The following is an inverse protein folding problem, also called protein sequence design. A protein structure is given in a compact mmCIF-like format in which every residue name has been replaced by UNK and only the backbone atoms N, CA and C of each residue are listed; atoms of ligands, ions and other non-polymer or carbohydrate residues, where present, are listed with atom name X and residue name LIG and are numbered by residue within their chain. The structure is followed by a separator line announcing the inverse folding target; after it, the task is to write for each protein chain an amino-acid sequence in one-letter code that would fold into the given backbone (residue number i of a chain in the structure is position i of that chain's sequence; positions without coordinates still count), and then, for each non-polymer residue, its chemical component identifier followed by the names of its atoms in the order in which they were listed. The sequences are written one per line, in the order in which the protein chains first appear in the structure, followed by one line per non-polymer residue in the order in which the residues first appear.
data_IF_756276300387
#
_entry.id   IF_756276300387
#
_cell.length_a   1.000
_cell.length_b   1.000
_cell.length_c   1.000
_cell.angle_alpha   90.00
_cell.angle_beta   90.00
_cell.angle_gamma   90.00
#
_symmetry.space_group_name_H-M   'P 1'
#
loop_
_entity.id
_entity.type
_entity.pdbx_description
1 polymer ?
#
# COMPACT_ATOMS: atom_id res chain seq x y z
N UNK A 1 -54.29 14.33 -65.38
CA UNK A 1 -55.29 13.72 -64.03
C UNK A 1 -54.57 13.53 -62.80
N UNK A 2 -54.08 14.72 -62.09
CA UNK A 2 -55.12 15.10 -61.35
C UNK A 2 -55.40 14.48 -59.76
N UNK A 3 -54.19 14.90 -59.21
CA UNK A 3 -53.61 14.30 -57.79
C UNK A 3 -55.16 14.90 -56.62
N UNK A 4 -56.23 13.92 -56.30
CA UNK A 4 -57.10 14.29 -55.23
C UNK A 4 -56.59 14.71 -53.92
N UNK A 5 -56.35 15.77 -53.43
CA UNK A 5 -55.54 16.39 -52.13
C UNK A 5 -57.20 16.58 -51.33
N UNK A 6 -57.72 15.13 -50.96
CA UNK A 6 -58.82 15.65 -49.52
C UNK A 6 -58.17 16.60 -49.01
N UNK A 7 -58.80 18.22 -48.80
CA UNK A 7 -58.11 18.85 -47.69
C UNK A 7 -59.33 18.20 -46.58
N UNK A 8 -58.35 17.66 -45.54
CA UNK A 8 -59.53 17.55 -44.47
C UNK A 8 -59.71 19.31 -43.79
N UNK A 9 -60.87 19.39 -43.38
CA UNK A 9 -60.85 20.78 -42.40
C UNK A 9 -60.21 21.25 -41.32
N UNK A 10 -59.81 22.08 -41.69
CA UNK A 10 -58.72 22.57 -39.72
C UNK A 10 -59.54 22.16 -38.69
N UNK A 11 -60.47 22.06 -38.41
CA UNK A 11 -61.49 21.81 -37.27
C UNK A 11 -61.28 19.60 -37.29
N UNK A 12 -60.82 19.22 -37.97
CA UNK A 12 -60.45 17.80 -37.71
C UNK A 12 -59.29 17.36 -37.72
N UNK A 13 -58.08 17.93 -38.37
CA UNK A 13 -57.15 18.33 -38.30
C UNK A 13 -56.86 18.54 -36.77
N UNK A 14 -57.09 19.28 -36.11
CA UNK A 14 -57.19 19.85 -34.77
C UNK A 14 -58.01 18.52 -33.58
N UNK A 15 -58.86 18.17 -33.90
CA UNK A 15 -59.08 17.08 -33.31
C UNK A 15 -58.26 15.76 -33.68
N UNK A 16 -57.90 15.36 -34.61
CA UNK A 16 -56.81 13.85 -34.58
C UNK A 16 -55.68 14.28 -33.99
N UNK A 17 -54.98 16.02 -34.17
CA UNK A 17 -53.93 16.25 -33.32
C UNK A 17 -54.01 16.04 -31.80
N UNK A 18 -55.45 16.67 -31.36
CA UNK A 18 -55.17 16.61 -29.84
C UNK A 18 -55.66 14.82 -29.13
N UNK A 19 -56.39 14.20 -30.24
CA UNK A 19 -56.62 12.42 -29.86
C UNK A 19 -55.03 12.00 -29.93
N UNK A 20 -54.17 11.96 -30.98
CA UNK A 20 -53.04 11.89 -31.05
C UNK A 20 -51.98 11.74 -29.86
N UNK A 21 -52.43 13.25 -29.40
CA UNK A 21 -51.73 13.85 -27.90
C UNK A 21 -52.30 13.22 -26.43
N UNK A 22 -53.27 12.79 -26.76
CA UNK A 22 -53.96 11.89 -25.62
C UNK A 22 -53.47 10.74 -25.49
N UNK A 23 -53.09 9.75 -26.62
CA UNK A 23 -52.55 8.33 -26.74
C UNK A 23 -51.34 8.77 -26.47
N UNK A 24 -50.77 9.40 -26.96
CA UNK A 24 -49.23 9.59 -26.69
C UNK A 24 -48.53 9.65 -25.03
N UNK A 25 -49.59 10.51 -24.60
CA UNK A 25 -49.97 10.87 -23.00
C UNK A 25 -50.30 9.82 -21.95
N UNK A 26 -51.36 9.08 -22.55
CA UNK A 26 -51.85 7.46 -21.89
C UNK A 26 -50.40 6.52 -22.18
N UNK A 27 -49.95 6.83 -23.02
CA UNK A 27 -49.17 5.59 -22.98
C UNK A 27 -47.85 5.91 -22.11
N UNK A 28 -47.62 7.58 -22.33
CA UNK A 28 -46.61 8.17 -21.00
C UNK A 28 -46.71 7.45 -19.68
N UNK A 29 -48.45 7.79 -19.47
CA UNK A 29 -48.58 7.56 -17.95
C UNK A 29 -48.47 6.11 -17.96
N UNK A 30 -48.71 5.11 -18.82
CA UNK A 30 -48.96 3.60 -18.25
C UNK A 30 -47.22 3.73 -18.11
N UNK A 31 -45.90 4.07 -19.04
CA UNK A 31 -44.85 3.33 -18.65
C UNK A 31 -44.46 3.63 -17.45
N UNK A 32 -44.51 5.56 -17.02
CA UNK A 32 -44.32 5.79 -15.57
C UNK A 32 -44.77 4.87 -14.63
N UNK A 33 -46.01 4.65 -14.58
CA UNK A 33 -46.58 3.40 -13.99
C UNK A 33 -46.21 2.04 -13.88
N UNK A 34 -45.71 1.74 -14.73
CA UNK A 34 -45.14 0.18 -14.88
C UNK A 34 -43.34 0.32 -14.49
N UNK A 35 -42.75 1.36 -14.63
CA UNK A 35 -41.39 2.18 -13.77
C UNK A 35 -41.37 1.86 -12.21
N UNK A 36 -42.64 2.84 -11.77
CA UNK A 36 -42.93 3.04 -10.03
C UNK A 36 -43.20 1.11 -9.55
N UNK A 37 -43.95 0.48 -10.67
CA UNK A 37 -43.91 -0.77 -9.78
C UNK A 37 -43.06 -1.46 -9.90
N UNK A 38 -41.79 -1.45 -10.97
CA UNK A 38 -40.58 -2.26 -11.14
C UNK A 38 -39.71 -1.47 -9.88
N UNK A 39 -39.46 -0.18 -9.35
CA UNK A 39 -38.84 0.47 -8.78
C UNK A 39 -39.17 -0.08 -6.96
N UNK A 40 -40.77 -0.32 -6.80
CA UNK A 40 -41.22 -0.57 -5.83
C UNK A 40 -40.93 -2.21 -5.79
N UNK A 41 -40.73 -3.02 -6.63
CA UNK A 41 -40.28 -4.27 -6.31
C UNK A 41 -39.03 -4.76 -6.84
N UNK A 42 -38.05 -3.76 -6.58
CA UNK A 42 -36.38 -3.68 -6.38
C UNK A 42 -36.18 -3.27 -5.61
N UNK A 43 -37.02 -2.16 -4.50
CA UNK A 43 -37.25 -1.64 -3.17
C UNK A 43 -37.45 -2.98 -2.54
N UNK A 44 -38.15 -3.57 -2.27
CA UNK A 44 -38.64 -5.04 -1.56
C UNK A 44 -37.60 -5.68 -2.10
N UNK A 45 -37.11 -6.35 -2.45
CA UNK A 45 -36.10 -7.14 -3.36
C UNK A 45 -34.99 -6.82 -2.26
N UNK A 46 -34.38 -5.32 -2.67
CA UNK A 46 -33.46 -5.21 -1.42
C UNK A 46 -33.47 -5.10 0.24
N UNK A 47 -34.88 -4.81 0.30
CA UNK A 47 -35.56 -4.85 1.97
C UNK A 47 -35.01 -6.35 2.14
N UNK A 48 -35.62 -7.38 1.30
CA UNK A 48 -35.36 -8.78 1.82
C UNK A 48 -34.24 -9.29 1.90
N UNK A 49 -33.08 -8.32 0.99
CA UNK A 49 -32.13 -8.95 1.42
C UNK A 49 -31.17 -8.53 2.78
N UNK A 50 -31.55 -7.25 3.09
CA UNK A 50 -31.48 -6.65 3.70
C UNK A 50 -31.54 -6.98 5.58
N UNK A 51 -32.80 -7.56 5.22
CA UNK A 51 -33.87 -8.49 6.16
C UNK A 51 -32.98 -9.71 6.55
N UNK A 52 -32.63 -10.76 5.45
CA UNK A 52 -32.03 -11.81 5.13
C UNK A 52 -30.06 -11.58 5.54
N UNK A 53 -29.71 -10.48 5.49
CA UNK A 53 -28.12 -10.13 5.99
C UNK A 53 -28.37 -10.00 7.09
N UNK A 54 -29.57 -9.18 7.92
CA UNK A 54 -29.63 -9.33 9.40
C UNK A 54 -30.14 -10.41 10.27
N UNK A 55 -31.16 -11.14 9.38
CA UNK A 55 -31.41 -12.48 10.00
C UNK A 55 -30.18 -13.37 9.99
N UNK A 56 -29.19 -13.28 8.90
CA UNK A 56 -27.87 -13.86 8.98
C UNK A 56 -26.77 -13.27 9.99
N UNK A 57 -26.69 -11.96 9.89
CA UNK A 57 -25.68 -11.32 11.40
C UNK A 57 -26.64 -12.04 13.06
N UNK A 58 -27.88 -11.55 12.89
CA UNK A 58 -28.96 -12.09 14.35
C UNK A 58 -28.36 -14.11 14.18
N UNK A 59 -27.98 -14.39 13.51
CA UNK A 59 -28.50 -16.20 13.75
C UNK A 59 -26.72 -16.31 13.72
N UNK A 60 -25.69 -15.67 13.62
CA UNK A 60 -24.21 -15.44 14.06
C UNK A 60 -23.81 -15.12 15.17
N UNK A 61 -25.07 -14.63 16.12
CA UNK A 61 -24.75 -14.06 17.59
C UNK A 61 -23.99 -15.32 18.21
N UNK A 62 -22.85 -16.35 17.82
CA UNK A 62 -22.28 -16.88 18.77
C UNK A 62 -20.92 -15.98 19.31
N UNK A 63 -20.24 -15.95 20.32
CA UNK A 63 -19.68 -15.45 20.86
C UNK A 63 -18.66 -14.36 20.69
N UNK A 64 -18.67 -13.13 20.47
CA UNK A 64 -17.37 -12.18 19.81
C UNK A 64 -16.55 -12.55 20.11
N UNK A 65 -16.07 -13.16 20.55
CA UNK A 65 -14.64 -14.09 20.25
C UNK A 65 -14.09 -14.66 18.92
N UNK A 66 -15.32 -15.17 18.14
CA UNK A 66 -15.57 -16.43 17.21
C UNK A 66 -14.97 -15.27 15.78
N UNK A 67 -15.74 -13.95 15.66
CA UNK A 67 -15.78 -12.86 14.99
C UNK A 67 -14.53 -12.35 14.82
N UNK A 68 -13.88 -12.08 15.84
CA UNK A 68 -12.31 -10.98 16.19
C UNK A 68 -11.55 -11.86 16.13
N UNK A 69 -11.18 -13.26 16.35
CA UNK A 69 -10.52 -14.31 15.92
C UNK A 69 -10.69 -14.52 14.36
N UNK A 70 -12.02 -15.07 13.83
CA UNK A 70 -11.77 -14.49 12.57
C UNK A 70 -11.47 -13.68 11.54
N UNK A 71 -11.16 -11.79 12.00
CA UNK A 71 -10.73 -11.18 11.37
C UNK A 71 -8.79 -11.27 11.33
N UNK A 72 -8.62 -11.57 13.03
CA UNK A 72 -7.46 -12.07 12.24
C UNK A 72 -6.55 -12.62 11.67
N UNK A 73 -7.28 -14.10 11.92
CA UNK A 73 -6.89 -15.21 10.87
C UNK A 73 -6.95 -14.63 9.25
N UNK A 74 -8.37 -13.54 8.67
CA UNK A 74 -8.22 -13.12 7.63
C UNK A 74 -7.23 -11.73 6.94
N UNK A 75 -5.97 -11.66 8.47
CA UNK A 75 -4.78 -10.21 7.71
C UNK A 75 -4.20 -10.83 7.16
N UNK A 76 -3.42 -10.01 6.19
CA UNK A 76 -2.52 -9.78 5.13
C UNK A 76 -1.78 -8.31 5.25
N UNK A 77 -0.38 -8.71 5.38
CA UNK A 77 0.71 -7.73 5.50
C UNK A 77 1.18 -7.42 4.16
N UNK A 78 1.66 -6.70 3.36
CA UNK A 78 2.25 -6.20 2.08
C UNK A 78 3.47 -5.91 2.38
N UNK A 79 4.60 -6.21 2.67
CA UNK A 79 6.03 -5.25 2.87
C UNK A 79 6.60 -4.97 1.34
N UNK A 80 6.42 -4.26 0.84
CA UNK A 80 6.69 -3.64 -0.60
C UNK A 80 8.12 -3.06 -0.48
N UNK A 81 9.41 -3.86 0.12
CA UNK A 81 10.48 -3.69 0.81
C UNK A 81 11.49 -2.98 -0.15
N UNK A 82 11.93 -1.89 0.05
CA UNK A 82 13.11 -0.65 -0.71
C UNK A 82 14.39 -1.56 -0.27
N UNK A 83 15.35 -1.66 -1.90
CA UNK A 83 16.41 -2.28 -1.41
C UNK A 83 17.31 -1.12 -0.62
N UNK A 84 18.09 -1.53 -0.11
CA UNK A 84 19.29 -1.34 0.91
C UNK A 84 18.70 -0.18 2.22
N UNK A 85 17.56 -0.55 2.62
CA UNK A 85 16.85 0.01 3.79
C UNK A 85 16.55 -1.06 4.77
N UNK A 86 17.96 -1.99 4.95
CA UNK A 86 17.93 -3.09 6.04
C UNK A 86 16.57 -3.93 6.04
N UNK A 87 16.12 -3.95 4.87
CA UNK A 87 15.08 -4.69 4.81
C UNK A 87 14.84 -6.57 5.02
N UNK A 88 16.25 -6.52 4.92
CA UNK A 88 16.88 -8.51 4.85
C UNK A 88 16.83 -8.54 6.31
N UNK A 89 17.07 -7.67 7.29
CA UNK A 89 17.01 -7.91 8.41
C UNK A 89 15.50 -7.74 9.09
N UNK A 90 14.42 -7.06 8.69
CA UNK A 90 13.48 -6.84 9.22
C UNK A 90 12.61 -8.05 8.44
N UNK A 91 12.52 -8.82 7.28
CA UNK A 91 11.84 -9.99 6.73
C UNK A 91 12.48 -11.27 7.65
N UNK A 92 13.79 -10.87 7.93
CA UNK A 92 14.08 -12.39 8.85
C UNK A 92 13.39 -12.12 10.29
N UNK A 93 13.20 -10.92 11.12
CA UNK A 93 12.24 -11.47 11.93
C UNK A 93 11.17 -11.86 11.73
N UNK A 94 9.94 -11.86 10.29
CA UNK A 94 8.86 -12.21 10.23
C UNK A 94 9.39 -13.67 10.17
N UNK A 95 10.23 -13.95 9.37
CA UNK A 95 10.28 -15.56 9.25
C UNK A 95 10.86 -16.02 10.36
N UNK A 96 11.13 -15.86 11.52
CA UNK A 96 11.82 -16.18 12.48
C UNK A 96 10.47 -16.40 13.68
N UNK A 97 9.78 -15.46 13.65
CA UNK A 97 8.29 -15.43 14.54
C UNK A 97 6.98 -16.56 13.60
N UNK A 98 7.48 -16.16 12.06
CA UNK A 98 5.76 -16.82 11.67
C UNK A 98 5.48 -18.29 12.30
N UNK A 99 6.05 -19.24 12.39
CA UNK A 99 5.73 -20.32 13.03
C UNK A 99 5.35 -20.37 14.50
N UNK A 100 5.76 -19.43 15.24
CA UNK A 100 5.60 -19.19 16.87
C UNK A 100 4.07 -18.59 16.50
N UNK A 101 3.99 -17.62 15.95
CA UNK A 101 2.93 -16.68 16.06
C UNK A 101 1.48 -16.94 14.85
N UNK A 102 1.66 -18.37 13.74
CA UNK A 102 0.90 -18.69 13.29
C UNK A 102 0.79 -17.57 12.20
N UNK A 103 1.30 -17.51 11.35
CA UNK A 103 1.23 -17.23 9.71
C UNK A 103 2.38 -17.25 9.17
N UNK A 104 1.82 -16.80 7.59
CA UNK A 104 2.45 -17.06 6.79
C UNK A 104 3.94 -16.30 6.03
N UNK A 105 4.70 -16.50 5.84
CA UNK A 105 5.76 -15.61 5.18
C UNK A 105 6.34 -16.11 3.75
N UNK A 106 6.00 -15.10 2.88
CA UNK A 106 6.19 -15.42 1.02
C UNK A 106 6.53 -14.23 0.72
N UNK A 107 7.97 -14.44 -0.19
CA UNK A 107 8.64 -13.94 -0.87
C UNK A 107 8.12 -13.72 -2.08
N UNK A 108 7.70 -12.73 -2.77
CA UNK A 108 7.37 -12.40 -4.21
C UNK A 108 8.58 -11.91 -5.14
N UNK A 109 8.96 -13.02 -6.19
CA UNK A 109 9.77 -12.20 -6.92
C UNK A 109 9.15 -11.87 -8.16
N UNK A 110 9.85 -10.89 -8.92
CA UNK A 110 9.61 -10.48 -10.50
C UNK A 110 10.91 -10.81 -11.16
N UNK A 111 10.27 -10.86 -12.60
CA UNK A 111 11.40 -11.16 -13.34
C UNK A 111 12.32 -10.19 -13.51
N UNK A 112 13.84 -10.18 -13.50
CA UNK A 112 14.72 -9.26 -13.77
C UNK A 112 14.50 -8.15 -12.60
N UNK A 113 13.98 -8.32 -11.55
CA UNK A 113 13.57 -7.47 -10.51
C UNK A 113 13.03 -6.41 -10.81
N UNK A 114 11.93 -6.36 -11.69
CA UNK A 114 11.32 -5.04 -12.03
C UNK A 114 10.24 -4.81 -11.00
N UNK A 115 10.22 -3.85 -10.42
CA UNK A 115 8.86 -3.21 -9.99
C UNK A 115 7.75 -3.28 -9.94
N UNK A 116 7.51 -3.13 -11.31
CA UNK A 116 5.93 -2.50 -11.91
C UNK A 116 5.53 -4.10 -12.55
N UNK A 117 4.81 -4.56 -12.16
CA UNK A 117 3.68 -5.62 -12.89
C UNK A 117 2.74 -5.38 -13.48
N UNK A 118 2.92 -5.87 -14.70
CA UNK A 118 1.67 -5.50 -15.61
C UNK A 118 0.61 -5.91 -15.56
N UNK A 119 -0.54 -5.22 -16.20
CA UNK A 119 -2.06 -5.14 -15.31
C UNK A 119 -2.40 -6.43 -15.71
N UNK A 120 -2.17 -7.14 -16.24
CA UNK A 120 -2.33 -8.73 -15.85
C UNK A 120 -2.04 -9.68 -14.63
N UNK A 121 -1.10 -9.32 -14.61
CA UNK A 121 -0.01 -9.69 -13.23
C UNK A 121 -0.47 -8.93 -12.20
N UNK A 122 -1.05 -7.52 -12.20
CA UNK A 122 -1.50 -6.95 -11.18
C UNK A 122 -2.81 -7.56 -10.72
N UNK A 123 -3.68 -8.18 -11.65
CA UNK A 123 -4.92 -8.54 -11.02
C UNK A 123 -4.68 -10.11 -10.92
N UNK A 124 -3.89 -10.71 -11.54
CA UNK A 124 -3.46 -12.45 -10.52
C UNK A 124 -2.75 -11.84 -9.03
N UNK A 125 -2.49 -10.78 -9.01
CA UNK A 125 -1.50 -11.14 -7.84
C UNK A 125 -2.50 -10.46 -6.79
N UNK A 126 -3.34 -9.34 -7.10
CA UNK A 126 -4.73 -9.11 -6.11
C UNK A 126 -5.73 -10.18 -5.80
N UNK A 127 -5.90 -11.23 -7.06
CA UNK A 127 -6.99 -12.50 -6.80
C UNK A 127 -5.67 -13.28 -5.85
N UNK A 128 -4.51 -13.32 -5.69
CA UNK A 128 -3.79 -14.32 -5.04
C UNK A 128 -3.86 -13.99 -3.28
N UNK A 129 -3.38 -13.14 -3.33
CA UNK A 129 -3.56 -12.04 -1.65
C UNK A 129 -5.00 -11.94 -0.93
N UNK A 130 -5.63 -11.79 -2.31
CA UNK A 130 -7.08 -11.61 -1.48
C UNK A 130 -7.76 -13.00 -1.00
N UNK A 131 -7.55 -14.09 -1.88
CA UNK A 131 -8.21 -15.72 -1.96
C UNK A 131 -7.82 -16.19 -1.95
N UNK A 132 -6.23 -16.28 -1.40
CA UNK A 132 -5.22 -17.57 -0.96
C UNK A 132 -5.77 -17.79 0.66
N UNK A 133 -6.88 -18.34 0.96
CA UNK A 133 -6.84 -18.77 2.21
C UNK A 133 -5.97 -19.39 3.23
N UNK A 134 -5.60 -20.49 2.37
CA UNK A 134 -4.81 -21.39 3.06
C UNK A 134 -3.21 -20.05 3.37
N UNK A 135 -2.76 -19.70 2.99
CA UNK A 135 -1.67 -18.40 3.20
C UNK A 135 -2.21 -17.18 3.96
N UNK A 136 -3.49 -17.19 4.57
CA UNK A 136 -3.96 -16.00 5.84
C UNK A 136 -3.81 -16.94 7.64
N UNK A 137 -3.20 -15.88 8.26
CA UNK A 137 -2.96 -14.45 7.97
C UNK A 137 -1.23 -14.59 7.30
N UNK A 138 -1.05 -13.51 6.38
CA UNK A 138 -0.02 -13.54 5.31
C UNK A 138 0.81 -12.30 5.45
N UNK A 139 1.95 -12.45 5.48
CA UNK A 139 3.41 -11.45 5.52
C UNK A 139 4.42 -12.02 4.00
N UNK A 140 3.71 -10.83 2.94
CA UNK A 140 4.00 -10.96 1.59
C UNK A 140 5.32 -9.66 1.32
N UNK A 141 6.35 -10.10 1.03
CA UNK A 141 7.58 -9.37 1.04
C UNK A 141 8.33 -9.18 -0.38
N UNK A 142 8.56 -8.12 -1.14
CA UNK A 142 9.03 -8.15 -2.37
C UNK A 142 9.38 -6.64 -2.90
N UNK A 143 10.31 -6.60 -4.22
CA UNK A 143 10.53 -5.43 -4.94
C UNK A 143 9.95 -5.10 -5.71
N UNK A 144 8.76 -4.68 -4.86
CA UNK A 144 7.30 -4.25 -5.78
C UNK A 144 7.18 -2.68 -5.73
N UNK A 145 6.49 -1.88 -6.56
CA UNK A 145 6.03 -0.81 -5.92
C UNK A 145 4.51 -0.86 -5.79
N UNK A 146 3.94 0.21 -4.68
CA UNK A 146 2.85 0.38 -4.34
C UNK A 146 1.46 -0.33 -5.58
N UNK A 147 0.72 -1.02 -5.28
CA UNK A 147 -0.73 -1.63 -6.06
C UNK A 147 -1.67 -0.96 -5.20
N UNK A 148 -2.66 -0.48 -5.69
CA UNK A 148 -3.45 -0.13 -5.33
C UNK A 148 -4.99 -0.88 -5.41
N UNK A 149 -5.07 -2.25 -4.74
CA UNK A 149 -5.90 -3.30 -3.99
C UNK A 149 -7.67 -2.26 -4.51
N UNK A 150 -7.71 -1.12 -4.41
CA UNK A 150 -9.20 -0.88 -4.70
C UNK A 150 -9.94 -0.88 -5.79
N UNK A 151 -8.76 -0.39 -6.59
CA UNK A 151 -9.11 -0.43 -7.91
C UNK A 151 -10.04 -2.07 -8.63
N UNK A 152 -9.33 -3.42 -7.56
CA UNK A 152 -9.79 -4.03 -8.63
C UNK A 152 -11.25 -4.67 -7.68
N UNK A 153 -11.91 -3.65 -6.72
CA UNK A 153 -13.00 -4.14 -5.96
C UNK A 153 -12.90 -5.19 -4.98
N UNK A 154 -11.53 -4.77 -4.29
CA UNK A 154 -11.66 -6.57 -3.46
C UNK A 154 -12.29 -5.53 -1.86
N UNK A 155 -12.84 -6.83 -1.20
CA UNK A 155 -13.61 -6.86 -0.03
C UNK A 155 -12.96 -6.30 1.37
N UNK A 156 -11.48 -6.21 1.34
CA UNK A 156 -10.48 -6.78 2.67
C UNK A 156 -9.41 -5.91 1.73
N UNK A 157 -8.67 -4.59 1.80
CA UNK A 157 -7.33 -4.10 1.76
C UNK A 157 -6.28 -4.86 2.28
N UNK A 158 -5.12 -5.40 1.99
CA UNK A 158 -4.11 -5.71 2.54
C UNK A 158 -3.43 -4.35 3.46
N UNK A 159 -2.78 -4.81 4.36
CA UNK A 159 -1.84 -3.89 5.52
C UNK A 159 -0.92 -3.76 4.67
N UNK A 160 -0.80 -2.71 3.92
CA UNK A 160 0.89 -1.87 3.56
C UNK A 160 1.65 -1.39 4.99
N UNK A 161 3.18 -1.93 4.72
CA UNK A 161 3.96 -1.16 5.71
C UNK A 161 5.65 -0.85 4.63
N UNK A 162 5.94 -0.17 5.39
CA UNK A 162 7.68 -0.39 4.62
C UNK A 162 8.67 0.71 5.50
N UNK A 163 9.64 0.43 4.93
CA UNK A 163 11.00 1.08 5.65
C UNK A 163 11.80 1.86 4.60
N UNK A 164 12.32 3.11 4.36
CA UNK A 164 13.13 3.89 4.23
C UNK A 164 14.29 3.90 4.46
N UNK A 165 14.99 4.59 3.70
CA UNK A 165 16.79 5.40 4.01
C UNK A 165 16.55 6.74 3.53
N UNK A 166 17.76 7.51 3.99
CA UNK A 166 18.06 8.75 3.75
C UNK A 166 18.19 8.22 1.90
N UNK A 167 18.44 9.37 0.83
CA UNK A 167 18.42 8.65 -0.30
C UNK A 167 19.93 8.53 -0.92
N UNK A 168 20.77 9.00 -0.42
CA UNK A 168 22.27 9.21 -0.72
C UNK A 168 23.17 8.02 0.09
N UNK A 169 22.65 7.82 1.13
CA UNK A 169 23.52 6.55 2.10
C UNK A 169 22.89 5.15 1.49
N UNK A 170 21.14 4.99 1.03
CA UNK A 170 20.97 4.10 0.35
C UNK A 170 21.24 3.91 -0.82
N UNK A 171 21.67 4.99 -1.66
CA UNK A 171 22.20 4.34 -3.37
C UNK A 171 23.85 4.35 -3.24
N UNK A 172 24.44 4.69 -1.87
CA UNK A 172 26.25 4.52 -1.45
C UNK A 172 26.26 3.11 -1.36
N UNK A 173 24.99 2.84 -0.71
CA UNK A 173 25.09 1.43 0.08
C UNK A 173 24.78 0.25 -1.05
N UNK A 174 23.76 0.67 -1.72
CA UNK A 174 23.52 -0.23 -3.14
C UNK A 174 24.58 -0.13 -4.18
N UNK A 175 25.76 0.81 -4.45
CA UNK A 175 26.49 1.17 -5.48
C UNK A 175 27.70 0.31 -4.82
N UNK A 176 28.08 0.20 -3.50
CA UNK A 176 29.17 -0.49 -3.16
C UNK A 176 28.71 -2.60 -3.05
N UNK A 177 27.48 -2.37 -2.73
CA UNK A 177 26.70 -3.92 -2.63
C UNK A 177 26.91 -4.47 -3.76
N UNK A 178 26.88 -3.51 -5.48
CA UNK A 178 26.78 -4.19 -6.90
C UNK A 178 28.39 -4.22 -7.26
N UNK A 179 29.34 -4.19 -6.25
CA UNK A 179 31.13 -4.43 -6.53
C UNK A 179 31.40 -4.97 -5.18
N UNK A 180 31.14 -5.34 -4.32
CA UNK A 180 31.57 -6.29 -2.91
C UNK A 180 30.73 -7.24 -2.42
N UNK A 181 29.41 -7.01 -2.65
CA UNK A 181 28.50 -7.74 -2.67
C UNK A 181 27.95 -7.96 -0.87
N UNK A 182 27.63 -9.14 -0.52
CA UNK A 182 27.27 -8.86 0.76
C UNK A 182 27.37 -9.96 1.94
N UNK A 183 27.58 -9.96 2.96
CA UNK A 183 27.65 -11.31 3.69
C UNK A 183 26.82 -11.75 4.18
N UNK A 184 25.36 -12.12 3.72
CA UNK A 184 24.54 -12.72 3.70
C UNK A 184 24.36 -14.05 2.83
N UNK A 185 24.96 -13.61 1.86
CA UNK A 185 25.55 -14.47 0.80
C UNK A 185 26.30 -14.29 -0.01
N UNK A 186 27.85 -14.55 0.32
CA UNK A 186 29.32 -14.10 0.13
C UNK A 186 29.51 -14.67 -1.21
N UNK A 187 29.28 -15.92 -1.65
CA UNK A 187 29.48 -16.53 -2.67
C UNK A 187 28.87 -15.98 -4.01
N UNK A 188 27.92 -14.99 -4.11
CA UNK A 188 27.46 -15.04 -5.30
C UNK A 188 27.96 -13.82 -5.93
N UNK A 189 28.65 -13.96 -7.03
CA UNK A 189 29.29 -12.56 -7.67
C UNK A 189 28.02 -11.40 -8.35
N UNK A 190 28.52 -10.24 -7.88
CA UNK A 190 27.33 -9.32 -8.31
C UNK A 190 27.87 -8.62 -9.78
N UNK A 191 27.07 -8.23 -10.09
CA UNK A 191 26.76 -7.71 -11.82
C UNK A 191 28.11 -6.43 -11.77
N UNK A 192 28.73 -6.01 -10.87
CA UNK A 192 29.59 -4.71 -11.19
C UNK A 192 31.11 -5.65 -9.85
N UNK A 193 31.25 -6.61 -9.74
CA UNK A 193 32.24 -7.07 -9.21
C UNK A 193 33.37 -7.05 -9.72
N UNK A 194 34.59 -6.82 -9.12
CA UNK A 194 35.95 -6.29 -9.23
C UNK A 194 36.05 -4.53 -9.82
N UNK A 195 34.99 -4.22 -10.12
CA UNK A 195 35.22 -2.78 -10.04
C UNK A 195 35.59 -2.10 -9.03
N UNK A 196 36.58 -1.42 -8.99
CA UNK A 196 37.26 -0.63 -7.66
C UNK A 196 37.16 0.96 -7.24
N UNK A 197 36.87 1.65 -8.41
CA UNK A 197 36.15 2.75 -8.37
C UNK A 197 35.51 3.41 -7.10
N UNK A 198 36.01 4.24 -6.82
CA UNK A 198 35.14 4.89 -5.33
C UNK A 198 33.82 5.31 -6.18
N UNK A 199 33.31 5.64 -4.92
CA UNK A 199 31.66 6.46 -5.31
C UNK A 199 31.95 7.79 -5.45
N UNK A 200 32.85 8.66 -4.87
CA UNK A 200 33.68 9.80 -4.75
C UNK A 200 34.14 10.31 -6.27
N UNK A 201 35.07 8.99 -6.88
CA UNK A 201 35.75 8.86 -8.02
C UNK A 201 34.12 8.66 -8.93
N UNK A 202 33.53 8.05 -9.30
CA UNK A 202 32.18 7.85 -9.99
C UNK A 202 31.53 9.03 -9.99
N UNK A 203 31.10 10.03 -8.86
CA UNK A 203 30.43 10.96 -8.91
C UNK A 203 31.27 12.54 -9.47
N UNK A 204 32.95 12.35 -9.09
CA UNK A 204 33.58 13.37 -9.73
C UNK A 204 33.84 13.22 -11.53
N UNK A 205 33.59 11.36 -11.76
CA UNK A 205 33.99 11.72 -12.99
C UNK A 205 32.27 12.09 -14.28
N UNK A 206 31.16 11.64 -13.47
CA UNK A 206 29.91 11.85 -14.17
C UNK A 206 29.66 10.18 -14.77
N UNK A 207 30.07 9.42 -13.77
CA UNK A 207 29.58 7.89 -14.05
C UNK A 207 27.82 7.54 -13.55
N UNK A 208 27.50 6.77 -14.45
CA UNK A 208 26.38 6.17 -14.53
C UNK A 208 25.55 5.75 -13.41
N UNK A 209 26.47 4.57 -12.53
CA UNK A 209 25.64 3.96 -11.66
C UNK A 209 25.85 5.03 -10.13
N UNK A 210 26.20 6.40 -10.11
CA UNK A 210 26.03 7.24 -9.10
C UNK A 210 25.68 9.08 -10.10
N UNK A 211 25.16 8.53 -10.73
CA UNK A 211 24.42 9.31 -11.57
C UNK A 211 22.52 10.38 -10.36
N UNK A 212 22.69 10.94 -10.59
CA UNK A 212 21.70 11.93 -9.54
C UNK A 212 20.06 11.21 -10.03
N UNK A 213 19.98 10.83 -11.09
CA UNK A 213 18.36 10.01 -11.85
C UNK A 213 18.82 8.92 -10.67
N UNK A 214 19.60 8.00 -9.86
CA UNK A 214 19.95 6.71 -9.51
C UNK A 214 19.22 6.60 -8.16
N UNK A 215 19.35 8.43 -7.58
CA UNK A 215 18.41 8.43 -6.23
C UNK A 215 17.08 8.35 -6.48
N UNK A 216 16.18 8.80 -7.39
CA UNK A 216 14.80 8.24 -8.06
C UNK A 216 14.25 6.73 -7.93
N UNK A 217 13.84 6.29 -6.94
CA UNK A 217 13.86 4.96 -5.95
C UNK A 217 12.40 4.97 -5.36
N UNK A 218 12.50 6.02 -3.85
CA UNK A 218 11.89 5.56 -3.08
C UNK A 218 10.38 6.20 -3.73
N UNK A 219 10.50 7.32 -3.59
CA UNK A 219 9.38 8.04 -4.45
C UNK A 219 8.70 7.05 -5.49
N UNK A 220 8.58 6.50 -6.44
CA UNK A 220 8.41 5.60 -7.08
C UNK A 220 7.86 4.25 -6.67
N UNK A 221 8.16 4.07 -5.70
CA UNK A 221 8.00 2.83 -4.71
C UNK A 221 6.02 2.87 -4.22
N UNK A 222 6.61 4.57 -3.72
CA UNK A 222 5.10 4.61 -3.04
C UNK A 222 4.05 4.73 -4.08
N UNK A 223 4.66 5.75 -5.14
CA UNK A 223 3.87 6.20 -5.97
C UNK A 223 3.13 5.33 -6.86
N UNK A 224 3.76 4.52 -6.63
CA UNK A 224 2.93 2.94 -7.13
C UNK A 224 2.95 2.77 -8.95
N UNK A 225 2.11 2.19 -9.23
CA UNK A 225 2.36 1.48 -11.14
C UNK A 225 1.83 2.62 -11.91
N UNK A 226 1.75 3.79 -11.72
CA UNK A 226 1.56 5.00 -12.86
C UNK A 226 2.74 5.43 -13.90
N UNK A 227 2.20 5.85 -14.68
CA UNK A 227 3.50 5.98 -15.40
C UNK A 227 4.18 7.62 -15.21
N UNK A 228 3.81 8.16 -14.71
CA UNK A 228 4.19 9.40 -13.69
C UNK A 228 5.32 9.31 -12.94
N UNK A 229 4.93 8.00 -11.87
CA UNK A 229 5.73 7.97 -11.06
C UNK A 229 7.18 7.23 -11.59
N UNK A 230 7.28 7.09 -12.79
CA UNK A 230 8.38 6.63 -13.72
C UNK A 230 9.46 7.50 -14.20
N UNK A 231 8.70 8.86 -14.14
CA UNK A 231 8.85 9.80 -14.88
C UNK A 231 9.76 10.66 -13.69
N UNK A 232 11.09 10.33 -13.74
CA UNK A 232 12.30 11.19 -12.92
C UNK A 232 12.14 12.15 -12.98
N UNK A 233 12.18 13.14 -11.35
CA UNK A 233 11.89 14.34 -11.03
C UNK A 233 10.01 14.97 -11.11
N UNK A 234 9.58 14.41 -11.45
CA UNK A 234 7.94 14.43 -11.37
C UNK A 234 7.46 14.72 -10.27
N UNK A 235 7.00 16.25 -10.41
CA UNK A 235 6.33 16.74 -9.10
C UNK A 235 4.95 15.98 -8.47
N UNK A 236 4.39 15.65 -9.52
CA UNK A 236 2.95 14.86 -9.50
C UNK A 236 3.29 13.62 -8.91
N UNK A 237 4.37 12.67 -9.29
CA UNK A 237 4.89 11.78 -8.22
C UNK A 237 5.32 11.64 -7.25
N UNK A 238 5.97 12.45 -6.71
CA UNK A 238 6.67 12.94 -5.21
C UNK A 238 4.75 13.32 -4.64
N UNK A 239 3.90 14.12 -5.18
CA UNK A 239 3.02 14.50 -4.08
C UNK A 239 1.64 13.00 -3.81
N UNK A 240 2.02 12.31 -5.24
CA UNK A 240 0.95 11.06 -5.35
C UNK A 240 1.45 10.28 -4.28
N UNK A 241 3.09 9.69 -4.06
CA UNK A 241 4.02 9.28 -3.30
C UNK A 241 3.61 9.44 -1.36
N UNK A 242 3.69 11.21 -1.57
CA UNK A 242 3.01 11.37 0.20
C UNK A 242 1.81 11.11 -0.02
N UNK A 243 0.88 11.17 -0.87
CA UNK A 243 -0.54 10.89 -0.28
C UNK A 243 -0.74 9.51 -0.04
N UNK A 244 0.05 8.70 -0.94
CA UNK A 244 0.13 7.46 -1.18
C UNK A 244 0.63 6.58 0.46
N UNK A 245 1.55 6.92 1.59
CA UNK A 245 1.75 7.24 2.48
C UNK A 245 1.40 7.33 3.47
N UNK A 246 0.50 8.63 3.41
CA UNK A 246 -0.50 8.90 4.44
C UNK A 246 -2.01 7.57 4.77
N UNK A 247 -2.26 7.54 3.47
CA UNK A 247 -3.67 7.26 3.08
C UNK A 247 -3.56 5.74 3.11
N UNK A 248 -2.60 5.34 2.41
CA UNK A 248 -2.65 3.58 2.17
C UNK A 248 -1.39 2.54 3.26
N UNK A 249 -0.91 3.44 3.50
CA UNK A 249 0.01 2.87 4.47
C UNK A 249 -0.08 2.80 5.73
N UNK A 250 0.52 1.67 6.32
CA UNK A 250 -0.21 1.23 7.99
C UNK A 250 0.97 1.99 8.90
N UNK A 251 2.27 1.69 8.63
CA UNK A 251 3.24 2.74 9.13
C UNK A 251 4.64 2.38 8.21
N UNK A 252 5.28 3.61 7.78
CA UNK A 252 6.56 3.55 7.22
C UNK A 252 7.56 3.95 8.67
N UNK A 253 8.23 3.37 8.73
CA UNK A 253 9.60 3.42 8.85
C UNK A 253 10.92 3.99 8.64
N UNK A 254 12.12 4.41 8.94
CA UNK A 254 13.21 4.66 8.62
C UNK A 254 14.43 3.67 9.23
N UNK A 255 15.83 3.46 8.13
CA UNK A 255 16.56 2.50 8.44
C UNK A 255 17.15 2.50 9.91
N UNK A 256 17.42 4.35 9.55
CA UNK A 256 18.52 4.39 11.09
C UNK A 256 17.56 4.39 12.29
N UNK A 257 16.10 4.46 12.56
CA UNK A 257 15.32 4.01 13.61
C UNK A 257 14.20 2.70 13.89
N UNK A 258 14.93 1.69 13.29
CA UNK A 258 13.99 0.29 12.73
C UNK A 258 13.88 -0.22 13.90
N UNK A 259 14.86 0.27 14.99
CA UNK A 259 14.40 -0.99 16.77
C UNK A 259 12.57 0.06 16.78
N UNK A 260 12.73 1.32 16.91
CA UNK A 260 11.35 1.63 17.20
C UNK A 260 10.42 1.17 16.58
N UNK A 261 10.51 1.08 14.72
CA UNK A 261 9.74 0.84 13.96
C UNK A 261 8.96 -0.56 14.24
N UNK A 262 9.86 -1.47 14.36
CA UNK A 262 9.60 -2.80 15.00
C UNK A 262 9.03 -2.67 16.35
N UNK A 263 9.52 -1.88 17.48
CA UNK A 263 8.48 -2.13 18.26
C UNK A 263 6.67 -1.37 18.39
N UNK A 264 6.54 -0.68 17.53
CA UNK A 264 5.34 0.05 17.27
C UNK A 264 4.41 -1.14 16.17
N UNK A 265 4.88 -1.98 15.54
CA UNK A 265 4.60 -2.77 14.76
C UNK A 265 4.11 -4.10 15.85
N UNK A 266 5.17 -4.48 16.88
CA UNK A 266 4.72 -5.53 17.88
C UNK A 266 3.63 -5.22 18.66
N UNK A 267 3.10 -3.70 19.26
CA UNK A 267 2.34 -3.34 20.02
C UNK A 267 1.16 -3.40 18.65
N UNK A 268 0.76 -2.79 18.01
CA UNK A 268 -0.12 -2.50 17.17
C UNK A 268 -0.22 -3.67 15.99
N UNK A 269 0.06 -4.57 15.65
CA UNK A 269 0.20 -5.87 15.16
C UNK A 269 0.57 -7.35 15.73
N UNK A 270 0.12 -7.21 16.88
CA UNK A 270 0.71 -8.10 17.96
C UNK A 270 0.67 -9.97 17.31
N UNK A 271 -0.23 -10.32 15.90
CA UNK A 271 -0.67 -11.12 15.82
C UNK A 271 0.63 -11.59 14.72
N UNK A 272 1.46 -10.74 14.35
CA UNK A 272 2.23 -10.77 13.45
C UNK A 272 3.82 -11.04 13.90
N UNK A 273 4.10 -9.88 15.01
CA UNK A 273 5.26 -9.14 15.50
C UNK A 273 5.39 -9.21 16.92
N UNK A 274 4.62 -10.37 17.62
CA UNK A 274 5.06 -10.66 19.21
C UNK A 274 6.15 -11.05 19.49
N UNK A 275 7.01 -10.72 20.12
CA UNK A 275 8.18 -10.72 20.80
C UNK A 275 9.38 -10.36 19.87
N UNK A 276 9.05 -9.64 18.78
CA UNK A 276 10.01 -8.69 17.43
C UNK A 276 10.90 -7.92 18.25
N UNK A 277 10.87 -7.44 19.30
CA UNK A 277 11.85 -6.62 19.60
C UNK A 277 12.32 -6.82 20.33
N UNK A 278 12.19 -8.29 20.89
CA UNK A 278 13.35 -8.79 22.03
C UNK A 278 14.03 -9.77 21.24
N UNK A 279 13.32 -10.13 19.73
CA UNK A 279 14.40 -11.07 19.11
C UNK A 279 15.46 -9.82 18.30
N UNK A 280 14.58 -8.85 17.99
CA UNK A 280 15.95 -7.42 17.14
C UNK A 280 16.94 -7.13 18.35
N UNK A 281 16.99 -7.14 19.58
CA UNK A 281 17.74 -6.73 21.06
C UNK A 281 18.66 -7.50 21.13
N UNK A 282 18.37 -8.96 20.88
CA UNK A 282 19.06 -10.13 21.91
C UNK A 282 19.50 -11.16 20.94
N UNK A 283 19.05 -10.57 19.37
CA UNK A 283 19.35 -11.82 18.29
C UNK A 283 20.74 -11.37 17.36
N UNK A 284 21.17 -12.18 17.03
CA UNK A 284 22.30 -12.10 16.02
C UNK A 284 22.28 -11.38 14.96
N UNK A 285 20.97 -11.92 14.29
CA UNK A 285 20.46 -11.53 12.79
C UNK A 285 19.85 -9.98 13.11
N UNK A 286 19.99 -9.42 13.84
CA UNK A 286 19.55 -8.36 13.86
C UNK A 286 20.15 -7.26 12.28
N UNK A 287 21.70 -7.38 12.13
CA UNK A 287 21.87 -6.82 11.39
C UNK A 287 22.51 -7.63 9.98
N UNK A 288 21.79 -8.15 9.05
CA UNK A 288 21.78 -9.14 8.39
C UNK A 288 22.00 -7.87 6.60
N UNK A 289 22.97 -8.61 6.20
CA UNK A 289 23.37 -8.69 4.27
C UNK A 289 23.94 -6.66 4.84
N UNK A 290 25.19 -6.81 5.47
CA UNK A 290 25.82 -5.75 5.41
C UNK A 290 26.93 -5.83 3.98
N UNK A 291 26.75 -4.47 3.51
CA UNK A 291 28.17 -4.67 2.12
C UNK A 291 29.17 -4.34 2.93
N UNK A 292 29.88 -5.68 2.36
CA UNK A 292 31.31 -6.19 2.75
C UNK A 292 32.36 -4.65 2.97
N UNK A 293 32.40 -4.29 1.70
CA UNK A 293 33.31 -2.70 2.16
C UNK A 293 32.46 -1.60 1.29
N UNK A 294 32.53 -0.72 2.52
CA UNK A 294 31.61 0.76 2.16
C UNK A 294 32.69 1.59 1.90
N UNK A 295 32.83 2.96 1.24
CA UNK A 295 33.28 3.80 1.88
C UNK A 295 32.80 4.95 2.21
N UNK A 296 32.90 5.94 3.08
CA UNK A 296 31.61 7.26 3.58
C UNK A 296 31.92 8.03 2.26
N UNK A 297 31.02 8.37 1.60
CA UNK A 297 31.47 9.91 0.57
C UNK A 297 31.84 10.81 1.05
N UNK A 298 32.99 11.65 0.54
CA UNK A 298 33.43 13.29 1.02
C UNK A 298 32.03 14.19 0.60
N UNK A 299 32.20 15.48 1.60
CA UNK A 299 31.79 16.54 2.31
C UNK A 299 31.12 16.95 0.44
N UNK A 300 32.45 16.93 -0.06
CA UNK A 300 32.30 18.01 -1.76
C UNK A 300 31.10 16.52 -2.21
N UNK A 301 31.08 15.49 -2.22
CA UNK A 301 30.82 14.77 -2.89
C UNK A 301 29.04 14.22 -2.91
N UNK A 302 28.75 14.37 -1.58
CA UNK A 302 27.54 14.95 -1.10
C UNK A 302 27.02 16.39 -1.87
N UNK A 303 27.36 17.22 -1.43
CA UNK A 303 27.22 18.57 -1.76
C UNK A 303 27.12 18.74 -3.02
N UNK A 304 27.47 17.71 -3.96
CA UNK A 304 26.90 17.89 -5.43
C UNK A 304 25.91 17.04 -5.51
N UNK A 305 25.79 15.98 -5.20
CA UNK A 305 24.63 15.49 -5.50
C UNK A 305 23.30 16.42 -4.88
N UNK A 306 23.23 17.17 -4.29
CA UNK A 306 22.58 18.22 -2.96
C UNK A 306 22.05 18.77 -3.78
N UNK A 307 22.91 19.21 -4.70
CA UNK A 307 22.33 20.78 -5.98
C UNK A 307 21.23 20.07 -6.54
N UNK A 308 21.30 18.45 -7.06
CA UNK A 308 20.17 18.07 -7.91
C UNK A 308 18.47 18.08 -7.56
N UNK A 309 17.88 18.60 -8.25
CA UNK A 309 16.38 18.60 -7.77
C UNK A 309 15.83 17.14 -7.73
N UNK A 310 16.48 16.35 -8.37
CA UNK A 310 16.17 14.64 -8.29
C UNK A 310 16.31 14.35 -6.64
N UNK A 311 17.54 15.01 -5.71
CA UNK A 311 17.91 15.01 -4.70
C UNK A 311 17.24 16.14 -3.75
N UNK A 312 17.01 16.61 -4.44
CA UNK A 312 15.72 17.36 -3.40
C UNK A 312 14.22 16.81 -3.13
N UNK A 313 14.09 16.40 -4.17
CA UNK A 313 12.67 15.75 -3.67
C UNK A 313 12.38 14.12 -3.61
N UNK A 314 13.84 13.77 -3.66
CA UNK A 314 13.52 12.03 -2.52
C UNK A 314 14.11 12.85 -1.33
N UNK A 315 14.66 13.21 -1.40
CA UNK A 315 15.17 13.86 0.64
C UNK A 315 14.36 14.54 1.02
N UNK A 316 12.89 15.86 0.45
CA UNK A 316 11.79 16.00 0.93
C UNK A 316 10.49 14.70 1.02
N UNK A 317 10.68 13.68 0.50
CA UNK A 317 9.80 12.63 0.29
C UNK A 317 10.27 11.85 1.89
N UNK A 318 11.43 11.56 1.97
CA UNK A 318 12.17 10.86 3.48
C UNK A 318 12.14 11.77 4.54
N UNK A 319 12.30 13.13 4.46
CA UNK A 319 11.79 13.76 5.53
C UNK A 319 10.79 14.03 6.03
N UNK A 320 9.66 13.87 4.89
CA UNK A 320 8.17 13.83 5.43
C UNK A 320 8.06 12.17 6.06
N UNK A 321 8.44 11.11 5.64
CA UNK A 321 8.27 10.30 6.51
C UNK A 321 9.26 9.80 7.78
N UNK A 322 9.65 10.61 7.55
CA UNK A 322 10.90 10.57 8.63
C UNK A 322 9.93 11.36 9.82
N UNK A 323 9.58 12.84 9.41
CA UNK A 323 8.64 13.62 10.62
C UNK A 323 7.00 12.87 10.96
N UNK A 324 6.52 12.20 9.88
CA UNK A 324 5.75 11.33 10.06
C UNK A 324 5.58 9.96 10.83
N UNK A 325 6.69 9.53 10.87
CA UNK A 325 7.07 8.00 11.68
C UNK A 325 7.43 8.51 13.50
N UNK A 326 8.03 9.88 13.28
CA UNK A 326 8.44 10.36 14.73
C UNK A 326 7.38 11.24 15.25
N UNK A 327 6.51 11.17 14.13
CA UNK A 327 4.75 12.00 15.40
C UNK A 327 3.96 10.95 15.97
N UNK A 328 3.86 9.80 14.76
CA UNK A 328 3.33 8.22 15.09
C UNK A 328 4.26 8.20 16.65
N UNK A 329 5.48 7.71 16.34
CA UNK A 329 6.20 7.09 17.65
C UNK A 329 6.16 7.81 18.80
N UNK A 330 5.84 9.32 18.96
CA UNK A 330 5.47 10.58 20.04
C UNK A 330 4.90 10.37 20.72
N UNK A 331 3.01 9.96 19.63
CA UNK A 331 1.78 9.78 20.37
C UNK A 331 1.76 7.84 20.84
N UNK A 332 2.89 7.11 20.21
CA UNK A 332 2.47 5.73 20.89
C UNK A 332 3.08 5.25 22.24
N UNK A 333 4.32 6.34 22.50
CA UNK A 333 4.83 5.57 23.61
C UNK A 333 5.38 7.07 24.47
N UNK A 334 5.40 6.58 26.14
CA UNK A 334 6.24 6.99 27.15
C UNK A 334 7.84 6.99 27.21
N UNK A 335 8.59 7.67 27.29
CA UNK A 335 10.04 7.69 27.84
C UNK A 335 10.12 7.67 28.90
N UNK A 336 10.95 6.76 29.52
CA UNK A 336 10.84 6.75 31.51
C UNK A 336 12.04 5.87 31.27
N UNK A 337 13.39 6.45 31.99
CA UNK A 337 14.71 6.07 32.14
C UNK A 337 15.26 5.88 30.92
N UNK A 338 15.26 6.57 29.78
CA UNK A 338 15.87 6.48 28.68
C UNK A 338 15.07 4.89 27.85
N UNK A 339 14.04 4.30 28.33
CA UNK A 339 13.56 3.50 27.71
C UNK A 339 11.98 4.25 27.42
N UNK A 340 11.85 3.27 25.96
CA UNK A 340 10.39 3.55 25.57
C UNK A 340 9.37 2.52 25.81
N UNK A 341 8.33 3.13 26.46
CA UNK A 341 6.90 1.89 26.77
C UNK A 341 5.91 2.63 26.26
N UNK A 342 5.33 1.20 25.46
CA UNK A 342 3.81 1.38 24.33
C UNK A 342 2.66 2.62 25.64
N UNK A 343 2.20 3.22 25.33
CA UNK A 343 0.95 3.99 26.02
C UNK A 343 0.11 2.81 26.02
N UNK A 344 -0.75 3.19 27.24
CA UNK A 344 -2.03 2.11 27.69
C UNK A 344 -3.56 2.88 27.02
N UNK A 345 -4.08 1.95 26.42
CA UNK A 345 -5.30 2.97 25.94
C UNK A 345 -5.98 3.61 26.65
N UNK A 346 -6.29 4.92 25.72
CA UNK A 346 -6.62 6.27 26.09
C UNK A 346 -8.23 6.54 25.83
N UNK A 347 -8.61 5.90 25.19
CA UNK A 347 -9.80 6.13 24.90
C UNK A 347 -11.17 5.12 25.45
N UNK A 348 -12.62 5.41 26.30
CA UNK A 348 -13.20 3.99 26.47
C UNK A 348 -14.53 4.94 25.93
N UNK A 349 -15.69 3.94 25.74
CA UNK A 349 -16.77 3.70 25.30
C UNK A 349 -17.45 4.42 26.79
N UNK A 350 -18.72 5.47 26.44
CA UNK A 350 -19.53 6.04 27.33
C UNK A 350 -20.80 6.40 26.96
N UNK A 351 -21.90 6.44 27.36
CA UNK A 351 -23.61 6.38 26.94
C UNK A 351 -24.31 5.60 26.24
N UNK A 352 -23.49 4.49 26.13
CA UNK A 352 -24.06 3.40 25.11
C UNK A 352 -25.38 3.21 25.77
N UNK A 353 -26.57 3.29 24.49
CA UNK A 353 -27.97 3.12 24.43
C UNK A 353 -28.48 2.51 23.00
N UNK A 354 -29.25 1.65 23.17
CA UNK A 354 -30.13 1.10 24.55
C UNK A 354 -29.32 0.66 25.65
N UNK A 355 -29.96 0.96 26.60
CA UNK A 355 -29.58 -0.19 27.56
C UNK A 355 -29.85 -1.72 27.40
N UNK A 356 -28.96 -2.56 27.64
CA UNK A 356 -29.58 -3.99 27.35
C UNK A 356 -30.46 -3.77 28.65
N UNK A 357 -32.35 -4.15 28.89
CA UNK A 357 -32.43 -4.41 29.94
C UNK A 357 -31.82 -5.82 30.85
#
# INVERSE_FOLDING_TARGET
MGLLRIMMSPKFQLLAAVLAFAVVMLLLLNKVQKQEESLSKLERAFARHEVRESEQRHILDGPRQDAALDEEEDMVIIYNRVPKTASTSFTNIAYDLCAKNKYHVLHINTTKNNPVMSLQDQVRFVKNITSWKEMKPGFYHGHISYLDFAKFGVKKKPIYINVIRDPIERLVSYYYFLRFGDDYRPGLRRRKQGDKKTFDECVAEGGSDCAPEKLWLQIPFFCGHSSECWNVGSRWAMDQAKYNLINEYFLVGVTEELEDFIMLLEAALPRFFRGATELYRTGKKSHLRKTTEKKLPTKQTIAKLQQSDIWKMENEFYEFALEQFQFIRAHAVREKDGDLYILTQNFFYEKIYPKSN
#
